data_IF_298875467978
#
_entry.id   IF_298875467978
#
_cell.length_a   1.000
_cell.length_b   1.000
_cell.length_c   1.000
_cell.angle_alpha   90.00
_cell.angle_beta   90.00
_cell.angle_gamma   90.00
#
_symmetry.space_group_name_H-M   'P 1'
#
loop_
_entity.id
_entity.type
_entity.pdbx_description
1 polymer ?
#
# COMPACT_ATOMS: atom_id res chain seq x y z
N UNK A 1 14.29 44.49 -17.93
CA UNK A 1 13.53 43.09 -17.21
C UNK A 1 12.26 43.23 -17.37
N UNK A 2 12.07 41.99 -18.11
CA UNK A 2 10.77 42.27 -18.29
C UNK A 2 9.83 40.70 -18.07
N UNK A 3 8.17 40.74 -18.05
CA UNK A 3 7.48 40.09 -17.54
C UNK A 3 8.09 38.63 -18.18
N UNK A 4 8.51 38.63 -18.97
CA UNK A 4 9.10 36.75 -19.43
C UNK A 4 9.74 36.04 -18.24
N UNK A 5 10.13 37.07 -17.26
CA UNK A 5 10.95 36.15 -16.11
C UNK A 5 10.02 36.30 -14.79
N UNK A 6 9.33 36.67 -14.84
CA UNK A 6 7.61 36.20 -14.17
C UNK A 6 6.56 34.77 -14.95
N UNK A 7 6.57 35.45 -15.83
CA UNK A 7 5.66 33.86 -17.09
C UNK A 7 6.59 32.46 -16.78
N UNK A 8 7.81 32.95 -16.82
CA UNK A 8 9.36 31.61 -16.57
C UNK A 8 8.72 30.97 -15.15
N UNK A 9 8.66 31.88 -14.35
CA UNK A 9 8.15 31.62 -13.08
C UNK A 9 6.61 30.79 -12.64
N UNK A 10 6.02 30.94 -13.58
CA UNK A 10 4.77 30.48 -13.87
C UNK A 10 4.30 29.60 -14.55
N UNK A 11 5.12 29.41 -15.84
CA UNK A 11 5.07 28.07 -16.66
C UNK A 11 6.33 26.85 -15.86
N UNK A 12 6.92 27.27 -14.84
CA UNK A 12 7.40 26.69 -14.00
C UNK A 12 6.97 26.24 -12.70
N UNK A 13 5.87 26.68 -12.09
CA UNK A 13 4.79 26.25 -11.48
C UNK A 13 4.19 24.91 -11.75
N UNK A 14 4.68 23.80 -11.26
CA UNK A 14 3.89 22.23 -11.80
C UNK A 14 2.23 22.55 -10.96
N UNK A 15 1.29 22.33 -11.74
CA UNK A 15 0.49 21.43 -11.67
C UNK A 15 0.09 20.87 -10.18
N UNK A 16 0.98 20.00 -9.98
CA UNK A 16 1.76 19.27 -8.56
C UNK A 16 3.05 18.92 -9.11
N UNK A 17 3.82 19.40 -8.38
CA UNK A 17 5.04 18.77 -7.91
C UNK A 17 5.11 17.75 -6.95
N UNK A 18 3.91 17.66 -5.64
CA UNK A 18 3.70 16.22 -5.36
C UNK A 18 3.27 15.22 -5.71
N UNK A 19 3.25 14.92 -6.49
CA UNK A 19 3.99 13.44 -6.73
C UNK A 19 4.61 12.66 -5.92
N UNK A 20 4.43 12.70 -4.63
CA UNK A 20 5.23 11.62 -3.66
C UNK A 20 4.91 10.22 -3.97
N UNK A 21 5.59 9.04 -4.79
CA UNK A 21 5.97 7.79 -4.95
C UNK A 21 7.33 7.63 -3.89
N UNK A 22 6.80 8.41 -3.31
CA UNK A 22 7.44 8.07 -1.74
C UNK A 22 6.62 7.21 -1.02
N UNK A 23 5.81 6.40 -1.43
CA UNK A 23 5.07 6.02 -0.89
C UNK A 23 6.27 4.88 -0.12
N UNK A 24 6.28 4.65 0.99
CA UNK A 24 6.70 4.13 1.91
C UNK A 24 6.96 2.53 2.10
N UNK A 25 7.66 1.75 1.70
CA UNK A 25 7.13 0.34 1.97
C UNK A 25 7.08 -0.14 3.15
N UNK A 26 5.87 -0.12 3.86
CA UNK A 26 5.73 -0.71 5.35
C UNK A 26 6.84 -2.02 5.15
N UNK A 27 7.95 -2.21 6.46
CA UNK A 27 8.25 -3.39 6.70
C UNK A 27 8.16 -3.64 8.45
N UNK A 28 6.78 -4.48 8.41
CA UNK A 28 6.61 -5.15 9.55
C UNK A 28 7.03 -5.62 10.31
N UNK A 29 7.25 -6.02 11.49
CA UNK A 29 7.64 -6.84 12.50
C UNK A 29 7.05 -7.14 13.84
N UNK A 30 7.35 -8.14 14.30
CA UNK A 30 7.18 -8.01 15.88
C UNK A 30 7.37 -8.17 16.80
N UNK A 31 7.73 -7.39 17.83
CA UNK A 31 9.03 -7.05 19.16
C UNK A 31 10.68 -6.89 18.01
N UNK A 32 10.20 -6.46 16.83
CA UNK A 32 11.14 -6.29 16.21
C UNK A 32 12.41 -4.82 16.14
N UNK A 33 11.06 -3.93 16.07
CA UNK A 33 11.97 -2.57 16.80
C UNK A 33 13.02 -2.19 17.46
N UNK A 34 13.02 -3.07 18.47
CA UNK A 34 14.21 -3.28 19.25
C UNK A 34 15.43 -4.23 19.00
N UNK A 35 15.08 -5.55 18.63
CA UNK A 35 16.07 -6.32 17.88
C UNK A 35 16.47 -6.50 16.76
N UNK A 36 15.97 -7.02 16.12
CA UNK A 36 16.03 -6.73 14.54
C UNK A 36 16.68 -5.69 13.93
N UNK A 37 16.21 -4.49 14.01
CA UNK A 37 16.59 -3.33 13.70
C UNK A 37 17.70 -2.70 14.06
N UNK A 38 18.37 -3.02 15.09
CA UNK A 38 19.75 -2.79 15.66
C UNK A 38 20.68 -3.49 14.94
N UNK A 39 20.34 -4.63 14.49
CA UNK A 39 20.96 -5.49 13.42
C UNK A 39 20.85 -4.87 11.76
N UNK A 40 19.64 -4.84 11.56
CA UNK A 40 19.07 -4.33 10.19
C UNK A 40 19.81 -2.50 9.51
N UNK A 41 19.74 -1.45 10.78
CA UNK A 41 19.71 -0.49 10.31
C UNK A 41 21.10 -0.06 10.30
N UNK A 42 22.09 -0.51 10.69
CA UNK A 42 23.38 -0.96 10.42
C UNK A 42 24.09 -1.06 8.74
N UNK A 43 23.16 -2.11 8.48
CA UNK A 43 23.69 -2.38 6.81
C UNK A 43 22.51 -1.47 6.56
N UNK A 44 21.51 -0.74 6.38
CA UNK A 44 20.87 0.22 6.24
C UNK A 44 21.19 1.76 6.07
N UNK A 45 22.37 2.37 6.84
CA UNK A 45 22.75 3.20 7.10
C UNK A 45 24.59 3.30 6.56
N UNK A 46 24.50 3.06 5.38
CA UNK A 46 25.85 3.69 3.91
C UNK A 46 25.95 4.37 2.70
N UNK A 47 26.48 3.80 1.84
CA UNK A 47 26.72 5.55 1.12
C UNK A 47 25.35 5.70 -0.01
N UNK A 48 24.18 4.70 -0.11
CA UNK A 48 23.08 4.63 -0.71
C UNK A 48 22.32 4.77 0.09
N UNK A 49 21.47 4.28 1.26
CA UNK A 49 20.91 4.48 1.84
C UNK A 49 20.85 5.54 3.25
N UNK A 50 19.90 5.88 3.74
CA UNK A 50 19.86 6.86 4.93
C UNK A 50 18.75 6.84 5.73
N UNK A 51 18.55 6.87 7.31
CA UNK A 51 17.80 7.66 8.07
C UNK A 51 16.86 8.68 7.79
N UNK A 52 15.48 8.81 7.37
CA UNK A 52 14.91 9.80 7.02
C UNK A 52 13.99 10.68 8.37
N UNK A 53 13.12 9.23 9.06
CA UNK A 53 12.92 9.60 10.33
C UNK A 53 12.97 7.97 11.52
N UNK A 54 12.95 9.00 12.61
CA UNK A 54 12.88 7.39 13.27
C UNK A 54 11.69 8.31 15.08
N UNK A 55 11.12 7.35 15.28
CA UNK A 55 9.80 7.66 16.36
C UNK A 55 10.57 7.04 17.69
N UNK A 56 10.50 7.74 18.90
CA UNK A 56 10.85 8.21 19.77
C UNK A 56 12.70 7.50 20.31
N UNK A 57 13.37 6.79 20.63
CA UNK A 57 14.87 7.07 21.29
C UNK A 57 15.26 5.79 20.73
N UNK A 58 16.76 5.62 20.66
CA UNK A 58 16.94 4.07 20.48
C UNK A 58 17.16 3.17 20.85
N UNK A 59 16.71 2.97 22.92
CA UNK A 59 16.34 2.28 22.93
C UNK A 59 14.59 1.63 22.88
N UNK A 60 13.61 2.60 22.68
CA UNK A 60 12.51 2.52 22.26
C UNK A 60 11.79 2.97 20.72
N UNK A 61 12.65 2.58 19.93
CA UNK A 61 12.38 2.68 18.91
C UNK A 61 11.13 2.16 18.58
N UNK A 62 10.31 2.94 17.47
CA UNK A 62 8.75 2.59 17.13
C UNK A 62 8.48 2.40 15.90
N UNK A 63 9.34 3.55 15.09
CA UNK A 63 8.92 3.41 13.87
C UNK A 63 10.78 4.03 13.38
N UNK A 64 11.04 3.55 12.30
CA UNK A 64 12.37 3.87 11.32
C UNK A 64 11.96 4.17 9.89
N UNK A 65 12.09 4.89 9.20
CA UNK A 65 12.15 5.10 7.83
C UNK A 65 13.55 5.32 7.25
N UNK A 66 13.77 4.64 6.16
CA UNK A 66 15.07 4.63 5.67
C UNK A 66 14.97 4.93 3.95
N UNK A 67 15.23 5.84 2.89
CA UNK A 67 15.44 6.35 1.80
C UNK A 67 16.66 5.93 0.94
N UNK A 68 16.23 5.92 -0.41
CA UNK A 68 17.48 5.01 -0.90
C UNK A 68 17.56 6.44 -1.93
N UNK A 69 19.40 7.24 -1.96
CA UNK A 69 19.65 7.88 -2.36
C UNK A 69 19.45 8.70 -3.72
N UNK A 70 19.38 7.23 -4.81
CA UNK A 70 19.39 7.29 -5.78
C UNK A 70 17.72 7.16 -6.92
N UNK A 71 17.29 5.83 -6.05
CA UNK A 71 16.68 5.70 -6.25
C UNK A 71 14.74 6.41 -5.59
N UNK A 72 15.59 7.14 -4.66
CA UNK A 72 14.02 7.94 -3.67
C UNK A 72 13.07 6.57 -3.37
N UNK A 73 13.62 5.65 -2.91
CA UNK A 73 12.93 4.43 -2.70
C UNK A 73 12.49 5.02 -0.75
N UNK A 74 11.53 4.70 0.11
CA UNK A 74 11.55 4.62 0.93
C UNK A 74 11.20 3.04 1.63
N UNK A 75 11.43 2.34 2.66
CA UNK A 75 11.15 1.66 3.61
C UNK A 75 10.84 2.30 4.83
N UNK A 76 9.66 1.77 5.36
CA UNK A 76 9.21 2.39 6.82
C UNK A 76 8.57 1.19 7.81
N UNK A 77 10.13 0.95 8.53
CA UNK A 77 9.70 -0.12 9.79
C UNK A 77 9.25 0.15 10.69
N UNK A 78 8.56 -0.76 11.02
CA UNK A 78 7.26 -0.78 11.99
C UNK A 78 7.07 -1.70 12.79
N UNK A 79 6.30 -1.85 14.31
CA UNK A 79 6.76 -2.88 14.58
C UNK A 79 5.21 -3.33 15.53
N UNK A 80 4.53 -4.50 15.10
CA UNK A 80 3.08 -4.43 15.36
C UNK A 80 2.57 -4.70 17.15
N UNK A 81 3.45 -4.74 18.17
CA UNK A 81 3.07 -4.76 19.55
C UNK A 81 3.08 -2.88 19.49
N UNK A 82 3.03 -2.09 18.48
CA UNK A 82 2.46 -1.03 18.95
C UNK A 82 0.82 -0.91 18.21
N UNK A 83 0.26 -1.94 17.94
CA UNK A 83 -0.84 -2.04 16.88
C UNK A 83 -1.88 -2.63 17.75
N UNK A 84 -1.41 -3.30 18.44
CA UNK A 84 -1.83 -4.25 19.23
C UNK A 84 -1.61 -4.42 20.71
N UNK A 85 -2.73 -5.58 21.46
CA UNK A 85 -2.24 -5.61 23.03
C UNK A 85 -0.69 -6.37 23.51
N UNK A 86 -0.23 -5.94 24.44
CA UNK A 86 0.96 -6.84 24.70
C UNK A 86 0.66 -8.26 24.86
N UNK A 87 1.16 -9.55 24.01
CA UNK A 87 0.51 -10.61 23.90
C UNK A 87 1.62 -11.49 23.60
N UNK A 88 1.79 -12.50 23.04
CA UNK A 88 3.04 -13.60 22.50
C UNK A 88 2.55 -12.98 20.77
N UNK A 89 3.69 -13.83 20.06
CA UNK A 89 4.02 -13.96 18.66
C UNK A 89 2.51 -15.20 18.10
N UNK A 90 1.94 -16.36 18.75
CA UNK A 90 1.39 -16.98 19.12
C UNK A 90 0.09 -16.58 19.16
N UNK A 91 -0.02 -15.60 20.20
CA UNK A 91 -1.84 -15.11 20.16
C UNK A 91 -2.19 -14.15 18.77
N UNK A 92 -0.59 -12.96 18.48
CA UNK A 92 -0.96 -12.40 16.86
C UNK A 92 -1.00 -13.05 15.74
N UNK A 93 -0.52 -14.48 15.38
CA UNK A 93 -1.14 -15.29 14.29
C UNK A 93 -2.25 -15.68 14.72
N UNK A 94 -2.93 -16.27 15.97
CA UNK A 94 -4.04 -16.71 16.18
C UNK A 94 -5.21 -15.45 15.72
N UNK A 95 -4.91 -14.05 16.25
CA UNK A 95 -6.20 -13.25 15.60
C UNK A 95 -6.02 -12.70 14.33
N UNK A 96 -4.65 -12.61 13.88
CA UNK A 96 -4.43 -11.89 12.71
C UNK A 96 -3.54 -12.50 11.64
N UNK A 97 -3.30 -13.52 11.67
CA UNK A 97 -2.85 -14.83 11.19
C UNK A 97 -4.17 -15.19 10.24
N UNK A 98 -3.90 -15.97 9.52
CA UNK A 98 -4.44 -17.18 8.81
C UNK A 98 -5.46 -18.12 9.86
N UNK A 99 -5.52 -18.29 11.29
CA UNK A 99 -5.86 -19.16 11.52
C UNK A 99 -5.16 -20.01 12.61
N UNK A 100 -3.94 -19.27 12.98
CA UNK A 100 -3.03 -19.79 14.29
C UNK A 100 -2.30 -20.69 13.45
N UNK A 101 -1.39 -20.93 12.07
CA UNK A 101 -0.71 -22.07 11.59
C UNK A 101 0.27 -22.00 12.65
N UNK A 102 1.02 -21.41 13.83
CA UNK A 102 2.27 -21.46 14.62
C UNK A 102 2.02 -23.05 15.30
N UNK A 103 0.73 -23.42 15.20
CA UNK A 103 0.79 -25.11 15.58
C UNK A 103 1.56 -26.13 14.39
N UNK A 104 2.67 -25.60 13.55
CA UNK A 104 3.21 -26.28 12.34
C UNK A 104 4.36 -25.45 12.39
N UNK A 105 4.88 -24.65 13.25
CA UNK A 105 6.30 -24.08 13.00
C UNK A 105 7.48 -25.17 13.91
N UNK A 106 6.78 -26.27 14.08
CA UNK A 106 8.76 -26.89 14.50
C UNK A 106 9.14 -26.39 15.68
N UNK A 107 10.25 -27.24 16.54
CA UNK A 107 10.81 -26.87 17.34
C UNK A 107 12.66 -26.96 16.86
N UNK A 108 13.12 -25.86 16.54
CA UNK A 108 14.86 -25.32 16.50
C UNK A 108 15.75 -25.29 17.91
N UNK A 109 16.84 -25.78 17.67
CA UNK A 109 17.69 -25.77 18.90
C UNK A 109 18.56 -24.76 18.11
N UNK A 110 18.48 -23.53 18.84
CA UNK A 110 19.32 -22.36 18.38
C UNK A 110 20.55 -21.89 19.23
N UNK A 111 20.96 -22.74 19.78
CA UNK A 111 22.27 -22.83 21.00
C UNK A 111 23.36 -24.10 20.45
N UNK A 112 22.40 -24.80 19.58
CA UNK A 112 23.80 -25.80 18.47
C UNK A 112 24.58 -25.67 17.79
N UNK A 113 24.66 -24.23 17.14
CA UNK A 113 25.18 -23.84 16.31
C UNK A 113 25.60 -22.47 16.25
N UNK A 114 26.74 -22.01 15.76
CA UNK A 114 27.72 -20.70 16.42
C UNK A 114 28.44 -20.61 14.67
N UNK A 115 28.95 -19.65 15.04
CA UNK A 115 29.87 -19.08 13.78
C UNK A 115 30.69 -20.12 13.39
N UNK A 116 31.30 -21.15 13.99
CA UNK A 116 32.83 -21.95 13.55
C UNK A 116 31.93 -23.32 13.39
N UNK A 117 30.98 -23.51 14.04
CA UNK A 117 30.45 -25.01 13.53
C UNK A 117 29.24 -25.32 12.94
N UNK A 118 28.60 -24.02 12.27
CA UNK A 118 26.94 -23.79 11.63
C UNK A 118 27.65 -25.00 10.48
N UNK A 119 28.40 -24.58 9.78
CA UNK A 119 28.35 -25.60 8.45
C UNK A 119 28.35 -27.45 8.62
N UNK A 120 29.33 -28.04 9.70
CA UNK A 120 29.62 -29.11 9.90
C UNK A 120 28.04 -29.96 10.79
N UNK A 121 27.51 -29.19 11.52
CA UNK A 121 26.31 -29.38 12.38
C UNK A 121 25.33 -29.20 11.51
N UNK A 122 25.00 -28.05 10.62
CA UNK A 122 23.66 -28.29 10.15
C UNK A 122 23.83 -29.25 8.53
N UNK A 123 24.85 -29.45 8.16
CA UNK A 123 25.31 -30.55 6.46
C UNK A 123 25.16 -32.07 7.05
N UNK A 124 24.64 -32.38 8.09
CA UNK A 124 24.03 -34.03 8.86
C UNK A 124 22.84 -34.51 8.46
N UNK A 125 22.83 -35.35 8.41
CA UNK A 125 21.33 -35.37 7.67
C UNK A 125 20.59 -36.79 8.95
N UNK A 126 21.47 -36.51 10.37
CA UNK A 126 20.78 -37.56 11.46
C UNK A 126 20.15 -36.24 12.15
N UNK A 127 18.45 -36.30 12.46
CA UNK A 127 18.30 -35.43 13.70
C UNK A 127 19.71 -34.57 14.73
N UNK A 128 18.65 -33.85 15.14
CA UNK A 128 19.14 -32.77 16.22
C UNK A 128 19.00 -33.90 17.75
N UNK A 129 19.87 -34.42 18.36
CA UNK A 129 19.82 -35.03 19.71
C UNK A 129 19.11 -33.62 21.10
N UNK A 130 18.44 -34.60 22.01
CA UNK A 130 17.98 -34.21 23.11
C UNK A 130 18.43 -32.94 23.53
N UNK A 131 19.91 -33.05 23.35
CA UNK A 131 20.25 -32.27 24.39
C UNK A 131 20.86 -30.92 23.26
N UNK A 132 20.90 -31.31 22.49
CA UNK A 132 20.90 -29.77 21.43
C UNK A 132 19.95 -28.50 22.00
N UNK A 133 18.79 -29.40 22.91
CA UNK A 133 17.42 -28.46 22.89
C UNK A 133 17.84 -27.77 24.30
N UNK A 134 19.15 -27.87 24.99
CA UNK A 134 19.05 -27.64 26.31
C UNK A 134 19.43 -26.19 26.17
N UNK A 135 18.64 -24.61 26.72
CA UNK A 135 19.20 -23.53 26.70
C UNK A 135 19.44 -23.28 28.47
N UNK A 136 20.98 -23.50 28.48
CA UNK A 136 21.37 -23.23 29.54
C UNK A 136 21.11 -21.83 30.55
N UNK A 137 21.15 -20.79 29.64
CA UNK A 137 20.64 -19.72 30.08
C UNK A 137 19.67 -19.43 30.41
N UNK A 138 18.17 -19.71 30.28
CA UNK A 138 17.29 -20.19 31.06
C UNK A 138 17.13 -21.07 31.87
N UNK A 139 17.83 -22.53 31.64
CA UNK A 139 17.88 -23.69 32.46
C UNK A 139 16.32 -24.24 32.00
N UNK A 140 15.97 -24.50 30.20
CA UNK A 140 14.80 -24.84 29.89
C UNK A 140 15.47 -25.61 29.21
N UNK A 141 14.58 -27.31 29.48
CA UNK A 141 14.87 -28.07 28.72
C UNK A 141 13.44 -28.28 27.75
N UNK A 142 13.66 -28.62 26.44
CA UNK A 142 12.45 -29.40 25.89
C UNK A 142 11.31 -30.50 26.65
N UNK A 143 10.37 -30.57 25.71
CA UNK A 143 9.50 -31.95 26.76
C UNK A 143 9.53 -32.68 25.77
N UNK A 144 9.13 -34.16 26.43
CA UNK A 144 9.05 -35.78 25.37
C UNK A 144 8.04 -35.52 24.36
N UNK A 145 7.03 -34.35 24.60
CA UNK A 145 5.89 -34.24 23.65
C UNK A 145 6.52 -33.26 22.22
N UNK A 146 7.58 -32.30 22.62
CA UNK A 146 7.55 -31.66 21.50
C UNK A 146 8.66 -32.00 20.97
N UNK A 147 9.96 -33.15 21.74
CA UNK A 147 10.92 -34.25 21.09
C UNK A 147 10.01 -34.80 20.09
N UNK A 148 9.14 -35.46 20.33
CA UNK A 148 8.44 -36.68 19.30
C UNK A 148 8.12 -35.74 18.24
N UNK A 149 7.29 -34.34 18.29
CA UNK A 149 6.73 -33.81 17.61
C UNK A 149 8.40 -33.23 16.57
N UNK A 150 9.18 -32.87 16.84
CA UNK A 150 10.59 -32.26 16.16
C UNK A 150 10.86 -33.88 15.35
N UNK A 151 11.16 -35.01 16.21
CA UNK A 151 11.42 -36.27 15.71
C UNK A 151 10.62 -36.76 14.40
N UNK A 152 9.32 -36.87 14.10
CA UNK A 152 8.30 -36.67 13.73
C UNK A 152 8.48 -35.71 12.21
N UNK A 153 8.96 -34.38 12.48
CA UNK A 153 8.82 -33.43 11.26
C UNK A 153 10.02 -33.64 10.78
N UNK A 154 11.44 -33.46 11.08
CA UNK A 154 12.54 -34.16 11.22
C UNK A 154 12.80 -34.98 9.94
N UNK A 155 11.78 -36.37 9.30
CA UNK A 155 11.86 -37.13 8.92
C UNK A 155 11.57 -36.27 7.39
N UNK A 156 11.14 -35.24 7.42
CA UNK A 156 10.41 -34.57 5.69
C UNK A 156 11.87 -34.03 4.92
N UNK A 157 12.69 -34.00 5.72
CA UNK A 157 14.24 -33.07 5.22
C UNK A 157 15.44 -34.31 5.33
N UNK A 158 16.24 -33.95 4.28
CA UNK A 158 17.41 -34.76 4.22
C UNK A 158 18.57 -34.25 5.04
N UNK A 159 18.65 -33.32 5.34
CA UNK A 159 19.51 -32.85 6.25
C UNK A 159 18.67 -31.79 7.25
N UNK A 160 20.37 -31.24 7.97
CA UNK A 160 19.49 -30.04 8.65
C UNK A 160 19.62 -28.39 8.48
N UNK A 161 20.09 -28.15 7.38
CA UNK A 161 19.41 -27.10 6.47
C UNK A 161 18.56 -27.34 5.93
N UNK A 162 17.99 -28.19 4.96
CA UNK A 162 16.64 -27.99 4.52
C UNK A 162 15.50 -27.60 6.00
N UNK A 163 15.73 -28.68 7.13
CA UNK A 163 14.86 -28.32 7.99
C UNK A 163 15.09 -26.47 9.00
N UNK A 164 16.57 -26.40 8.55
CA UNK A 164 16.58 -24.99 9.39
C UNK A 164 15.73 -23.97 8.26
N UNK A 165 15.93 -24.07 6.89
CA UNK A 165 14.87 -23.43 6.07
C UNK A 165 13.80 -23.44 6.06
N UNK A 166 13.04 -24.66 6.68
CA UNK A 166 11.58 -24.70 6.62
C UNK A 166 11.15 -24.09 7.50
N UNK A 167 11.77 -24.23 8.98
CA UNK A 167 11.77 -23.41 10.71
C UNK A 167 11.84 -22.27 9.90
N UNK A 168 12.88 -21.55 9.46
CA UNK A 168 12.89 -19.60 9.26
C UNK A 168 11.68 -19.23 8.30
N UNK A 169 10.89 -20.59 7.02
CA UNK A 169 9.81 -19.86 6.49
C UNK A 169 8.39 -19.95 7.31
N UNK A 170 8.27 -21.05 8.20
CA UNK A 170 7.30 -21.18 8.97
C UNK A 170 7.35 -20.32 10.02
N UNK A 171 8.36 -19.76 10.81
CA UNK A 171 8.93 -18.54 11.77
C UNK A 171 8.07 -17.34 11.16
N UNK A 172 8.45 -17.00 9.68
CA UNK A 172 8.31 -15.73 8.98
C UNK A 172 6.62 -15.84 8.27
N UNK A 173 6.02 -17.33 8.67
CA UNK A 173 4.72 -17.43 7.94
C UNK A 173 3.88 -16.76 9.28
N UNK A 174 3.92 -16.74 10.71
CA UNK A 174 3.36 -16.51 11.62
C UNK A 174 2.98 -14.66 11.09
N UNK A 175 3.82 -14.26 10.53
CA UNK A 175 3.16 -12.47 10.25
C UNK A 175 3.32 -12.19 8.88
N UNK A 176 2.17 -13.68 8.62
CA UNK A 176 1.98 -13.23 7.07
C UNK A 176 0.69 -13.00 6.59
N UNK A 177 0.74 -11.54 6.88
CA UNK A 177 0.34 -10.14 6.07
C UNK A 177 1.02 -10.04 4.68
N UNK A 178 2.61 -10.76 4.86
CA UNK A 178 3.20 -10.49 4.59
C UNK A 178 3.74 -11.47 2.76
N UNK A 179 3.27 -12.60 3.71
CA UNK A 179 3.41 -13.60 3.20
C UNK A 179 2.24 -13.91 1.85
N UNK A 180 1.05 -13.41 2.63
CA UNK A 180 -0.23 -12.81 1.61
C UNK A 180 0.08 -12.55 0.30
N UNK A 181 0.45 -11.17 0.34
CA UNK A 181 0.99 -10.68 -0.75
C UNK A 181 2.10 -11.70 -1.74
N UNK A 182 2.90 -12.21 -1.08
CA UNK A 182 3.96 -13.02 -1.58
C UNK A 182 3.09 -13.84 -2.63
N UNK A 183 2.55 -14.91 -1.70
CA UNK A 183 1.74 -15.87 -2.47
C UNK A 183 0.58 -15.49 -3.66
N UNK A 184 0.08 -14.13 -3.03
CA UNK A 184 -0.78 -13.37 -4.18
C UNK A 184 -0.40 -12.66 -5.53
N UNK A 185 1.22 -13.02 -5.46
CA UNK A 185 1.79 -12.44 -6.56
C UNK A 185 2.48 -13.65 -7.06
N UNK A 186 2.77 -14.98 -7.10
CA UNK A 186 3.25 -16.50 -7.27
C UNK A 186 2.99 -16.25 -8.90
N UNK A 187 1.97 -16.06 -9.17
CA UNK A 187 1.86 -15.61 -10.90
C UNK A 187 2.06 -14.67 -11.32
N UNK A 188 2.61 -13.61 -11.06
CA UNK A 188 3.23 -12.15 -11.35
C UNK A 188 4.71 -12.52 -12.21
N UNK A 189 4.35 -12.02 -13.88
CA UNK A 189 4.91 -12.37 -14.28
C UNK A 189 5.05 -10.82 -15.25
N UNK A 190 6.96 -9.87 -15.48
CA UNK A 190 6.28 -8.42 -16.04
C UNK A 190 6.53 -8.60 -17.22
N UNK A 191 6.26 -9.32 -17.89
CA UNK A 191 5.65 -9.40 -19.96
C UNK A 191 4.71 -9.88 -19.74
N UNK A 192 3.73 -10.27 -19.01
CA UNK A 192 2.18 -10.99 -19.30
C UNK A 192 1.43 -9.39 -19.40
N UNK A 193 0.22 -9.61 -20.20
CA UNK A 193 -0.51 -8.89 -20.30
C UNK A 193 -1.85 -8.95 -19.51
N UNK A 194 -1.41 -8.00 -18.12
CA UNK A 194 -3.02 -8.08 -17.35
C UNK A 194 -3.84 -6.93 -17.81
N UNK A 195 -5.19 -7.24 -18.35
CA UNK A 195 -6.73 -6.38 -18.44
C UNK A 195 -7.20 -6.38 -17.17
N UNK A 196 -7.75 -4.99 -17.94
CA UNK A 196 -8.27 -4.26 -16.37
C UNK A 196 -9.77 -4.13 -16.46
N UNK A 197 -10.65 -3.52 -15.83
CA UNK A 197 -11.96 -3.28 -15.96
C UNK A 197 -12.20 -2.22 -17.77
N UNK A 198 -11.51 -1.00 -17.15
CA UNK A 198 -11.35 -0.20 -17.89
C UNK A 198 -10.48 -0.01 -19.01
N UNK A 199 -9.90 -0.97 -19.55
CA UNK A 199 -8.70 -1.07 -20.28
C UNK A 199 -9.76 -0.86 -21.88
N UNK A 200 -9.38 0.46 -22.82
CA UNK A 200 -9.81 0.46 -23.68
C UNK A 200 -9.36 -0.77 -25.59
N UNK A 201 -8.28 -1.08 -24.88
CA UNK A 201 -7.80 -2.20 -25.88
C UNK A 201 -8.47 -4.11 -25.84
N UNK A 202 -9.47 -3.56 -24.55
CA UNK A 202 -10.00 -4.73 -24.62
C UNK A 202 -11.52 -4.57 -24.33
N UNK A 203 -12.35 -3.47 -23.42
CA UNK A 203 -13.29 -2.90 -24.02
C UNK A 203 -14.35 -2.79 -25.81
N UNK A 204 -13.43 -2.06 -25.98
CA UNK A 204 -13.51 -1.66 -27.67
C UNK A 204 -12.44 -1.88 -28.03
N UNK A 205 -11.66 -2.24 -29.34
CA UNK A 205 -10.52 -2.33 -29.78
C UNK A 205 -10.39 -1.72 -31.03
N UNK A 206 -10.24 -0.32 -30.76
CA UNK A 206 -10.01 0.35 -31.86
C UNK A 206 -8.78 0.93 -31.94
N UNK A 207 -7.59 0.02 -32.42
CA UNK A 207 -6.14 0.49 -32.91
C UNK A 207 -6.16 1.44 -33.57
N UNK A 208 -5.07 2.59 -32.33
CA UNK A 208 -4.79 3.57 -33.00
C UNK A 208 -3.78 3.63 -34.72
N UNK A 209 -4.32 4.50 -35.72
CA UNK A 209 -3.87 4.39 -37.03
C UNK A 209 -3.42 5.95 -36.74
N UNK A 210 -1.70 5.56 -37.26
CA UNK A 210 -0.85 6.63 -37.07
C UNK A 210 -0.85 7.23 -38.88
N UNK A 211 -1.20 8.96 -38.90
CA UNK A 211 -1.43 9.94 -39.76
C UNK A 211 0.05 10.53 -39.89
N UNK A 212 0.28 10.76 -40.90
CA UNK A 212 1.71 11.48 -41.69
C UNK A 212 1.48 12.71 -40.74
N UNK A 213 0.43 13.42 -40.41
CA UNK A 213 0.35 14.86 -40.06
C UNK A 213 0.78 14.30 -38.42
N UNK A 214 0.31 13.31 -37.85
CA UNK A 214 0.39 13.09 -36.34
C UNK A 214 1.84 12.72 -36.38
N UNK A 215 2.75 11.82 -37.24
CA UNK A 215 4.18 11.69 -37.26
C UNK A 215 5.20 12.97 -37.46
N UNK A 216 4.61 14.07 -38.06
CA UNK A 216 5.26 15.25 -38.27
C UNK A 216 5.59 15.92 -37.02
N UNK A 217 4.26 16.20 -36.03
CA UNK A 217 4.20 16.88 -35.58
C UNK A 217 4.64 15.89 -33.90
N UNK A 218 4.72 14.52 -33.74
CA UNK A 218 5.98 13.62 -32.98
C UNK A 218 6.79 14.02 -32.98
N UNK A 219 7.74 14.04 -34.10
CA UNK A 219 8.92 14.14 -34.67
C UNK A 219 9.65 15.29 -34.27
N UNK A 220 9.05 16.42 -34.44
CA UNK A 220 9.44 17.95 -34.17
C UNK A 220 9.29 18.44 -32.78
N UNK A 221 8.59 17.89 -31.87
CA UNK A 221 8.26 17.32 -30.59
C UNK A 221 9.20 16.34 -29.93
N UNK A 222 9.93 15.33 -30.50
CA UNK A 222 11.18 14.96 -29.71
C UNK A 222 12.04 15.72 -29.97
N UNK A 223 12.80 16.32 -31.17
CA UNK A 223 13.40 17.16 -31.80
C UNK A 223 14.02 18.18 -31.30
N UNK A 224 12.55 19.04 -30.85
CA UNK A 224 12.35 20.42 -29.44
C UNK A 224 13.05 19.78 -27.97
N UNK A 225 12.09 18.22 -27.23
CA UNK A 225 12.51 17.85 -26.37
C UNK A 225 14.38 17.66 -26.26
N UNK A 226 14.45 17.16 -27.46
CA UNK A 226 15.99 16.87 -27.10
C UNK A 226 16.92 18.28 -26.89
N UNK A 227 16.49 19.58 -27.81
CA UNK A 227 17.20 20.52 -27.87
C UNK A 227 16.83 21.32 -26.51
N UNK A 228 15.92 21.24 -26.00
CA UNK A 228 15.87 21.75 -24.58
C UNK A 228 16.63 21.20 -23.62
N UNK A 229 16.81 19.55 -23.67
CA UNK A 229 17.81 18.77 -22.37
C UNK A 229 19.26 19.06 -23.46
N UNK A 230 19.35 19.76 -24.33
CA UNK A 230 20.97 19.27 -25.01
C UNK A 230 21.31 18.58 -25.31
N UNK A 231 20.75 17.36 -26.04
CA UNK A 231 21.38 16.32 -26.68
C UNK A 231 21.23 16.33 -28.00
N UNK A 232 22.00 15.88 -28.55
CA UNK A 232 21.88 15.59 -30.02
C UNK A 232 20.93 14.99 -30.50
N UNK A 233 20.69 15.87 -32.05
CA UNK A 233 19.38 15.41 -32.60
C UNK A 233 20.32 14.83 -33.88
N UNK A 234 21.21 14.86 -33.98
CA UNK A 234 21.53 14.31 -35.33
C UNK A 234 21.22 12.81 -36.36
N UNK A 235 20.78 12.29 -35.08
CA UNK A 235 20.63 10.78 -35.86
C UNK A 235 18.93 10.57 -35.18
N UNK A 236 18.47 11.99 -34.82
CA UNK A 236 17.17 11.32 -34.02
C UNK A 236 16.21 10.67 -35.60
N UNK A 237 15.08 10.43 -34.55
CA UNK A 237 13.76 9.69 -35.92
C UNK A 237 13.51 11.05 -36.75
N UNK A 238 13.24 10.67 -37.92
CA UNK A 238 12.99 11.71 -38.90
C UNK A 238 11.36 11.39 -39.34
N UNK A 239 10.68 12.24 -40.41
CA UNK A 239 9.45 12.06 -41.06
C UNK A 239 8.97 10.82 -41.82
N UNK A 240 10.54 10.81 -43.03
CA UNK A 240 10.75 9.36 -44.25
C UNK A 240 10.99 8.47 -43.33
N UNK A 241 10.69 8.02 -41.71
CA UNK A 241 10.74 6.82 -40.71
C UNK A 241 9.27 6.46 -40.64
N UNK A 242 8.02 7.22 -41.40
CA UNK A 242 6.21 7.07 -41.06
C UNK A 242 6.20 5.49 -41.15
N UNK A 243 6.29 4.63 -42.24
CA UNK A 243 5.72 3.50 -42.72
C UNK A 243 6.30 2.22 -41.63
N UNK A 244 8.01 2.42 -41.24
CA UNK A 244 8.50 1.87 -40.20
C UNK A 244 7.55 2.08 -38.68
N UNK A 245 7.35 2.95 -38.52
CA UNK A 245 6.64 3.22 -36.93
C UNK A 245 5.03 2.38 -36.39
N UNK A 246 4.79 3.06 -38.29
CA UNK A 246 3.09 2.84 -38.29
C UNK A 246 3.14 1.32 -37.93
N UNK A 247 4.11 0.37 -38.72
CA UNK A 247 3.43 -0.51 -38.95
C UNK A 247 4.29 -1.50 -37.45
N UNK A 248 5.19 -0.63 -36.33
CA UNK A 248 5.92 -0.81 -35.55
C UNK A 248 4.53 -0.67 -34.41
N UNK A 249 3.49 0.54 -34.57
CA UNK A 249 2.73 0.62 -33.49
C UNK A 249 1.71 -0.32 -33.65
N UNK A 250 0.88 -0.21 -35.00
CA UNK A 250 -0.07 -1.34 -35.60
C UNK A 250 -0.06 -2.48 -34.54
N UNK A 251 1.26 -3.10 -34.53
CA UNK A 251 1.35 -4.84 -34.16
C UNK A 251 1.83 -4.45 -33.02
N UNK A 252 2.21 -3.97 -32.18
CA UNK A 252 2.53 -3.06 -31.28
C UNK A 252 2.16 -3.30 -29.92
N UNK A 253 2.21 -2.78 -28.85
CA UNK A 253 2.22 -2.42 -27.36
C UNK A 253 3.43 -1.30 -26.56
N UNK A 254 2.60 -1.04 -25.50
CA UNK A 254 3.38 -0.39 -24.71
C UNK A 254 4.27 -1.42 -23.71
N UNK A 255 5.80 -0.67 -24.02
CA UNK A 255 6.63 -1.79 -23.34
C UNK A 255 6.26 -2.04 -21.97
N UNK A 256 5.78 -1.10 -21.25
CA UNK A 256 5.63 -0.84 -19.54
C UNK A 256 4.41 -1.82 -19.14
N UNK A 257 2.95 -1.72 -20.01
CA UNK A 257 1.97 -1.69 -19.53
C UNK A 257 1.03 -2.55 -20.10
N UNK A 258 2.08 -3.53 -21.35
CA UNK A 258 1.59 -4.38 -22.79
C UNK A 258 0.11 -4.12 -23.13
N UNK A 259 -0.20 -2.45 -23.16
CA UNK A 259 -1.43 -2.43 -23.68
C UNK A 259 -1.10 -1.90 -25.15
N UNK A 260 -2.34 -2.47 -25.96
CA UNK A 260 -2.22 -2.47 -27.16
C UNK A 260 -2.79 -0.21 -27.58
N UNK A 261 -2.21 0.25 -29.03
CA UNK A 261 -2.35 1.60 -28.86
C UNK A 261 -4.12 1.88 -29.39
N UNK A 262 -4.84 2.72 -28.63
CA UNK A 262 -5.99 3.22 -28.98
C UNK A 262 -5.63 4.61 -29.09
N UNK A 263 -6.84 5.47 -29.49
CA UNK A 263 -7.30 6.73 -29.42
C UNK A 263 -6.86 7.62 -27.89
N UNK A 264 -7.74 6.76 -26.89
CA UNK A 264 -7.24 6.74 -25.79
C UNK A 264 -5.91 6.41 -25.08
N UNK A 265 -5.55 5.49 -25.75
CA UNK A 265 -4.25 4.62 -24.85
C UNK A 265 -2.98 5.30 -26.07
N UNK A 266 -2.37 6.05 -26.23
CA UNK A 266 -2.10 7.06 -27.62
C UNK A 266 -0.56 6.52 -27.24
N UNK A 267 0.19 6.27 -28.76
CA UNK A 267 1.45 6.18 -28.37
C UNK A 267 2.71 6.95 -28.57
N UNK A 268 3.53 7.09 -27.92
CA UNK A 268 4.55 7.82 -28.41
C UNK A 268 6.01 6.81 -27.93
N UNK A 269 7.16 7.59 -28.69
CA UNK A 269 9.00 7.09 -27.82
C UNK A 269 9.36 7.25 -27.07
N UNK A 270 9.44 6.21 -26.49
CA UNK A 270 10.19 6.65 -24.81
C UNK A 270 11.86 6.14 -25.52
N UNK A 271 12.54 6.98 -24.89
CA UNK A 271 14.35 7.05 -24.61
C UNK A 271 14.52 6.21 -24.05
N UNK A 272 15.06 5.20 -24.39
CA UNK A 272 15.90 3.62 -23.43
C UNK A 272 16.85 4.41 -22.88
N UNK A 273 17.95 4.92 -23.07
CA UNK A 273 18.75 6.13 -22.47
C UNK A 273 18.34 7.21 -22.53
N UNK A 274 18.02 8.01 -21.41
CA UNK A 274 17.92 9.70 -21.55
C UNK A 274 18.77 10.60 -21.25
N UNK A 275 20.20 10.03 -21.43
CA UNK A 275 21.24 11.02 -21.82
C UNK A 275 21.14 11.06 -23.50
N UNK A 276 20.63 10.41 -24.02
CA UNK A 276 20.47 10.14 -26.09
C UNK A 276 19.44 10.78 -26.33
N UNK A 277 19.46 11.65 -27.60
CA UNK A 277 18.45 11.75 -28.01
C UNK A 277 17.46 10.50 -28.86
N UNK A 278 15.97 10.86 -29.41
CA UNK A 278 15.13 9.92 -29.76
C UNK A 278 16.06 9.18 -30.97
N UNK A 279 16.76 8.82 -31.34
CA UNK A 279 17.25 8.13 -31.90
C UNK A 279 16.79 6.45 -32.45
N UNK A 280 16.90 6.09 -33.23
CA UNK A 280 16.27 4.45 -33.97
C UNK A 280 16.41 3.38 -33.13
N UNK A 281 17.68 3.48 -32.32
CA UNK A 281 18.48 2.52 -31.70
C UNK A 281 17.86 2.95 -30.19
N UNK A 282 17.82 4.15 -29.93
CA UNK A 282 17.61 4.58 -28.88
C UNK A 282 16.36 4.56 -28.11
N UNK A 283 14.76 4.50 -29.02
CA UNK A 283 13.48 4.23 -28.65
C UNK A 283 13.03 2.88 -28.83
N UNK A 284 11.93 3.13 -28.08
CA UNK A 284 10.70 2.01 -27.55
C UNK A 284 9.36 2.73 -27.94
N UNK A 285 8.10 1.79 -28.35
CA UNK A 285 7.06 2.18 -28.34
C UNK A 285 6.51 2.20 -26.60
N UNK A 286 5.45 3.58 -25.71
CA UNK A 286 5.27 3.48 -24.43
C UNK A 286 3.79 4.24 -24.82
N UNK A 287 2.71 3.75 -23.96
CA UNK A 287 2.05 5.27 -24.08
C UNK A 287 2.10 6.07 -23.38
N UNK A 288 1.23 7.46 -23.87
CA UNK A 288 1.71 8.61 -22.85
C UNK A 288 1.72 8.06 -21.70
N UNK A 289 1.08 7.64 -20.68
CA UNK A 289 0.49 7.40 -19.24
C UNK A 289 2.22 6.97 -18.90
N UNK A 290 2.66 6.02 -19.65
CA UNK A 290 3.85 5.64 -18.82
C UNK A 290 5.15 5.87 -19.08
N UNK A 291 5.13 6.49 -20.32
CA UNK A 291 6.26 7.33 -20.75
C UNK A 291 6.54 8.54 -19.48
N UNK A 292 5.09 9.72 -19.47
CA UNK A 292 5.20 10.36 -18.53
C UNK A 292 5.10 10.04 -17.07
N UNK A 293 4.99 8.55 -16.27
CA UNK A 293 4.94 7.78 -15.63
C UNK A 293 6.49 7.93 -15.27
N UNK A 294 7.21 7.41 -16.07
CA UNK A 294 8.90 6.96 -16.62
C UNK A 294 9.18 8.33 -16.18
N UNK A 295 9.62 9.67 -16.80
CA UNK A 295 9.99 10.59 -16.83
C UNK A 295 11.62 10.52 -17.11
N UNK A 296 12.27 10.83 -15.68
CA UNK A 296 13.66 10.87 -15.72
C UNK A 296 14.12 9.51 -14.88
N UNK A 297 12.92 8.91 -14.45
CA UNK A 297 13.42 7.83 -13.33
C UNK A 297 13.72 6.56 -14.55
N UNK A 298 14.17 5.33 -13.13
CA UNK A 298 14.76 3.85 -13.56
C UNK A 298 13.46 3.01 -14.53
N UNK A 299 13.65 2.49 -15.58
CA UNK A 299 12.86 2.20 -16.64
C UNK A 299 12.29 0.95 -16.07
N UNK A 300 12.77 -0.17 -15.66
CA UNK A 300 12.86 -1.65 -14.61
C UNK A 300 11.82 -1.02 -13.62
N UNK A 301 12.37 -0.33 -12.65
CA UNK A 301 11.75 -0.13 -11.45
C UNK A 301 10.54 0.58 -11.98
N UNK A 302 10.29 1.41 -12.67
CA UNK A 302 9.04 1.95 -13.06
C UNK A 302 8.45 0.95 -13.95
N UNK A 303 8.77 0.09 -14.67
CA UNK A 303 7.61 -1.13 -15.25
C UNK A 303 7.00 -1.58 -14.50
N UNK A 304 8.06 -2.20 -13.45
CA UNK A 304 7.49 -3.24 -12.37
C UNK A 304 6.34 -2.71 -11.43
N UNK A 305 6.46 -0.81 -11.34
CA UNK A 305 5.48 -0.69 -10.29
C UNK A 305 4.32 -0.47 -11.25
N UNK A 306 4.38 -0.11 -12.46
CA UNK A 306 3.19 -0.25 -13.43
C UNK A 306 2.67 -1.71 -13.58
N UNK A 307 3.04 -2.50 -14.06
CA UNK A 307 2.74 -4.05 -14.10
C UNK A 307 2.25 -4.31 -12.55
N UNK A 308 2.88 -4.26 -11.76
CA UNK A 308 2.64 -4.95 -10.32
C UNK A 308 1.20 -4.20 -10.35
N UNK A 309 0.64 -2.76 -10.04
CA UNK A 309 -0.61 -1.96 -9.95
C UNK A 309 -1.32 -2.59 -11.29
N UNK A 310 -1.39 -2.63 -11.97
CA UNK A 310 -2.07 -3.75 -13.15
C UNK A 310 -2.71 -5.11 -12.91
N UNK A 311 -1.86 -6.11 -12.25
CA UNK A 311 -1.65 -7.40 -11.89
C UNK A 311 -2.74 -7.24 -10.64
N UNK A 312 -2.73 -6.53 -10.07
CA UNK A 312 -3.61 -6.20 -8.49
C UNK A 312 -4.99 -6.19 -8.97
N UNK A 313 -5.09 -4.66 -9.95
CA UNK A 313 -6.17 -4.23 -10.66
C UNK A 313 -7.35 -5.73 -11.12
N UNK A 314 -6.02 -6.59 -12.04
CA UNK A 314 -6.72 -7.47 -12.69
C UNK A 314 -7.24 -8.80 -11.65
N UNK A 315 -6.23 -8.79 -10.23
CA UNK A 315 -6.41 -10.00 -9.51
C UNK A 315 -7.82 -9.45 -8.68
N UNK A 316 -8.14 -8.16 -8.38
CA UNK A 316 -8.80 -7.61 -7.78
C UNK A 316 -8.39 -7.63 -6.01
N UNK A 317 -6.84 -7.56 -5.87
CA UNK A 317 -6.49 -8.09 -4.99
C UNK A 317 -6.21 -5.98 -3.96
N UNK A 318 -6.55 -5.96 -2.49
CA UNK A 318 -6.05 -4.85 -2.13
C UNK A 318 -5.13 -3.81 -2.82
N UNK A 319 -5.15 -2.72 -2.59
CA UNK A 319 -3.35 -1.41 -3.31
C UNK A 319 -4.07 -0.66 -1.66
N UNK A 320 -2.73 0.42 -1.56
CA UNK A 320 -3.21 1.36 -0.85
C UNK A 320 -3.38 2.62 -1.73
N UNK A 321 -4.33 3.10 -1.23
CA UNK A 321 -4.40 4.58 -1.62
C UNK A 321 -3.60 4.94 -2.53
N UNK A 322 -3.99 5.57 -4.02
CA UNK A 322 -2.88 5.90 -4.60
C UNK A 322 -3.33 7.72 -5.50
N UNK A 323 -4.36 8.27 -4.71
CA UNK A 323 -4.43 9.47 -4.92
C UNK A 323 -4.92 10.00 -3.80
N UNK A 324 -4.25 11.24 -3.76
CA UNK A 324 -3.97 12.27 -1.96
C UNK A 324 -5.50 12.96 -2.20
N UNK A 325 -5.47 13.22 -2.83
CA UNK A 325 -7.10 13.87 -2.27
C UNK A 325 -8.05 12.95 -1.61
N UNK A 326 -8.20 12.12 -2.22
CA UNK A 326 -8.81 10.35 -1.78
C UNK A 326 -8.60 9.98 -0.29
N UNK A 327 -7.34 9.94 0.10
CA UNK A 327 -6.94 10.08 1.34
C UNK A 327 -7.08 11.19 1.79
N UNK A 328 -7.16 12.05 1.92
CA UNK A 328 -7.27 13.68 2.59
C UNK A 328 -9.22 13.20 2.81
N UNK A 329 -9.61 13.04 1.89
CA UNK A 329 -11.12 12.89 2.01
C UNK A 329 -11.72 11.54 3.01
N UNK A 330 -10.66 10.63 2.56
CA UNK A 330 -11.25 9.24 3.88
C UNK A 330 -10.35 9.52 5.14
N UNK A 331 -9.29 10.64 4.99
CA UNK A 331 -8.61 10.89 6.46
C UNK A 331 -9.70 11.76 7.23
N UNK A 332 -10.41 12.86 6.55
CA UNK A 332 -11.17 13.01 7.14
C UNK A 332 -12.14 13.20 8.02
N UNK A 333 -12.81 11.55 7.33
CA UNK A 333 -13.34 10.67 7.78
C UNK A 333 -13.24 10.01 9.21
N UNK A 334 -11.78 9.76 8.88
CA UNK A 334 -11.22 9.20 10.55
C UNK A 334 -11.46 9.78 11.48
N UNK A 335 -12.49 9.71 12.51
CA UNK A 335 -12.76 10.35 13.84
C UNK A 335 -11.81 8.88 14.40
N UNK A 336 -11.30 9.44 15.35
CA UNK A 336 -10.88 8.49 16.60
C UNK A 336 -9.26 7.62 16.53
N UNK A 337 -8.61 8.27 15.81
CA UNK A 337 -7.29 7.32 15.96
C UNK A 337 -6.51 7.81 17.13
N UNK A 338 -5.23 7.18 17.35
CA UNK A 338 -4.17 6.93 18.29
C UNK A 338 -4.09 8.16 19.49
N UNK A 339 -4.41 9.32 18.74
CA UNK A 339 -4.21 10.36 19.76
C UNK A 339 -5.36 11.06 20.18
N UNK A 340 -6.89 10.54 20.01
CA UNK A 340 -7.54 10.88 21.21
C UNK A 340 -7.55 9.93 21.83
N UNK A 341 -7.17 8.54 22.16
CA UNK A 341 -7.19 7.39 23.02
C UNK A 341 -6.03 8.15 24.16
N UNK A 342 -4.57 8.04 23.88
CA UNK A 342 -3.88 8.26 24.80
C UNK A 342 -3.76 9.87 25.56
N UNK A 343 -4.55 10.51 25.46
CA UNK A 343 -4.89 11.89 26.38
C UNK A 343 -6.50 11.57 27.03
N UNK A 344 -7.01 10.09 27.27
CA UNK A 344 -8.39 10.25 27.79
C UNK A 344 -7.99 9.51 28.90
N UNK A 345 -7.74 10.26 30.00
CA UNK A 345 -7.46 9.73 31.32
C UNK A 345 -9.23 9.83 32.60
N UNK A 346 -9.37 8.51 32.32
CA UNK A 346 -11.11 8.35 33.13
C UNK A 346 -10.84 7.55 34.68
N UNK A 347 -11.14 8.24 35.54
CA UNK A 347 -11.30 8.11 36.78
C UNK A 347 -12.16 7.70 37.37
N UNK A 348 -12.37 6.62 37.85
CA UNK A 348 -13.45 5.87 38.40
C UNK A 348 -13.56 6.93 39.90
N UNK A 349 -14.90 7.21 40.16
CA UNK A 349 -15.62 7.91 41.51
C UNK A 349 -14.85 9.52 41.28
N UNK A 350 -14.47 9.70 40.04
CA UNK A 350 -14.23 11.54 39.96
C UNK A 350 -13.83 12.20 38.62
N UNK A 351 -13.92 11.11 37.69
CA UNK A 351 -14.93 11.78 36.34
C UNK A 351 -16.09 11.90 35.94
N UNK A 352 -16.74 13.14 35.83
CA UNK A 352 -17.93 13.38 35.69
C UNK A 352 -18.13 12.61 33.90
N UNK A 353 -19.12 12.78 33.38
CA UNK A 353 -19.76 12.44 31.99
C UNK A 353 -19.84 14.17 31.16
N UNK A 354 -18.92 14.57 30.95
CA UNK A 354 -18.98 15.91 30.17
C UNK A 354 -19.68 16.08 28.96
N UNK A 355 -20.54 17.22 28.72
CA UNK A 355 -21.58 17.25 27.57
C UNK A 355 -20.80 18.86 26.43
N UNK A 356 -21.42 19.05 25.53
CA UNK A 356 -21.34 20.32 25.35
C UNK A 356 -22.86 21.16 25.31
N UNK A 357 -22.92 22.25 25.14
CA UNK A 357 -24.54 23.02 24.66
C UNK A 357 -24.17 24.27 23.70
N UNK A 358 -24.43 24.78 22.47
CA UNK A 358 -24.11 26.00 21.88
C UNK A 358 -25.55 26.53 22.77
N UNK A 359 -24.92 28.34 23.06
CA UNK A 359 -25.57 29.33 23.62
C UNK A 359 -24.69 30.28 23.59
N UNK A 360 -25.23 31.52 23.37
CA UNK A 360 -25.15 32.65 22.90
C UNK A 360 -23.99 32.78 21.72
N UNK A 361 -23.89 31.99 20.64
CA UNK A 361 -23.04 32.08 19.65
C UNK A 361 -21.69 31.52 20.28
N UNK A 362 -21.62 30.67 21.26
CA UNK A 362 -20.50 29.99 21.69
C UNK A 362 -20.72 28.47 22.45
N UNK A 363 -19.87 27.85 21.95
CA UNK A 363 -19.69 26.34 22.72
C UNK A 363 -19.26 26.04 23.64
N UNK A 364 -20.28 25.40 25.05
CA UNK A 364 -19.58 25.74 26.06
C UNK A 364 -19.82 24.12 26.74
N UNK A 365 -19.09 23.69 27.27
CA UNK A 365 -18.40 22.47 27.84
C UNK A 365 -19.01 22.52 28.92
N UNK A 366 -19.93 21.21 29.80
CA UNK A 366 -19.80 21.49 30.78
C UNK A 366 -20.51 20.22 31.23
N UNK A 367 -19.89 19.55 32.93
CA UNK A 367 -20.26 18.48 33.44
C UNK A 367 -21.78 18.16 33.85
N UNK A 368 -21.98 16.51 33.69
CA UNK A 368 -23.49 16.40 34.14
C UNK A 368 -23.04 15.29 35.74
N UNK A 369 -24.11 15.64 36.43
CA UNK A 369 -23.46 14.97 37.87
C UNK A 369 -23.33 13.18 37.82
N UNK A 370 -23.55 13.10 36.15
CA UNK A 370 -23.20 11.57 36.11
C UNK A 370 -21.63 11.52 36.71
N UNK A 371 -21.24 11.00 37.73
CA UNK A 371 -19.98 10.38 37.73
C UNK A 371 -19.60 9.21 37.24
N UNK A 372 -18.78 8.54 36.49
CA UNK A 372 -18.18 7.36 36.15
C UNK A 372 -17.90 6.66 37.02
N UNK A 373 -18.85 5.41 37.39
CA UNK A 373 -18.62 4.04 38.29
C UNK A 373 -17.78 3.73 38.17
N UNK A 374 -17.52 3.11 36.75
CA UNK A 374 -16.59 2.35 35.94
C UNK A 374 -15.58 2.75 35.24
N UNK A 375 -14.72 2.06 34.90
CA UNK A 375 -13.74 2.15 33.81
C UNK A 375 -13.88 1.59 32.88
N UNK A 376 -14.65 1.88 31.78
CA UNK A 376 -14.98 0.73 30.69
C UNK A 376 -14.06 1.11 29.28
N UNK A 377 -12.65 0.97 29.81
CA UNK A 377 -11.93 0.41 28.52
C UNK A 377 -10.62 1.25 29.10
N UNK A 378 -9.31 1.23 29.35
CA UNK A 378 -8.15 2.05 28.71
C UNK A 378 -8.32 1.67 26.77
N UNK A 379 -8.96 3.02 26.24
CA UNK A 379 -9.05 3.12 24.80
C UNK A 379 -8.27 2.42 23.70
N UNK A 380 -7.46 1.44 24.16
CA UNK A 380 -6.54 0.91 23.12
C UNK A 380 -7.59 -0.23 22.31
N UNK A 381 -8.97 0.17 21.81
CA UNK A 381 -9.33 -0.24 21.13
C UNK A 381 -8.84 -0.12 19.37
N UNK A 382 -7.78 -1.18 19.23
CA UNK A 382 -7.77 -1.05 17.34
C UNK A 382 -8.74 -1.27 17.36
N UNK A 383 -9.72 -0.18 16.33
CA UNK A 383 -10.59 -0.67 15.51
C UNK A 383 -9.71 -0.72 13.78
N UNK A 384 -8.69 -0.88 14.09
CA UNK A 384 -8.09 -1.02 12.08
C UNK A 384 -7.57 -2.62 11.88
N UNK A 385 -7.65 -3.56 12.73
CA UNK A 385 -7.59 -4.86 12.42
C UNK A 385 -9.16 -5.65 11.85
N UNK A 386 -9.74 -4.87 12.29
CA UNK A 386 -11.01 -5.42 12.42
C UNK A 386 -11.61 -5.25 10.65
N UNK A 387 -11.15 -3.59 10.25
CA UNK A 387 -10.81 -3.66 9.08
C UNK A 387 -10.20 -4.37 7.78
N UNK A 388 -9.20 -5.26 8.22
CA UNK A 388 -8.27 -6.09 6.99
C UNK A 388 -8.78 -7.78 7.75
N UNK A 389 -9.18 -8.35 8.98
CA UNK A 389 -10.16 -9.51 8.65
C UNK A 389 -11.32 -9.50 7.98
N UNK A 390 -12.13 -8.73 7.21
CA UNK A 390 -13.55 -8.61 6.54
C UNK A 390 -14.84 -9.15 7.25
N UNK A 391 -14.22 -8.45 8.88
CA UNK A 391 -15.92 -9.36 9.91
C UNK A 391 -17.01 -8.63 9.24
N UNK A 392 -17.78 -9.09 9.66
CA UNK A 392 -19.47 -9.06 9.80
C UNK A 392 -19.94 -8.41 11.25
N UNK A 393 -20.53 -7.24 10.70
CA UNK A 393 -21.16 -6.34 12.04
C UNK A 393 -22.82 -5.73 11.55
N UNK A 394 -23.71 -6.48 12.45
CA UNK A 394 -25.17 -6.66 12.26
C UNK A 394 -26.01 -4.84 11.69
N UNK A 395 -25.29 -3.58 12.08
CA UNK A 395 -25.85 -2.30 11.66
C UNK A 395 -25.22 -2.13 10.64
N UNK A 396 -24.32 -2.91 9.66
CA UNK A 396 -23.64 -2.34 8.55
C UNK A 396 -24.34 -3.13 7.27
N UNK A 397 -25.76 -2.99 7.21
CA UNK A 397 -26.94 -3.88 6.56
C UNK A 397 -26.93 -3.55 4.77
N UNK A 398 -25.70 -2.16 4.70
CA UNK A 398 -25.69 -1.89 3.18
C UNK A 398 -24.48 -2.56 2.96
N UNK A 399 -23.64 -3.53 3.28
CA UNK A 399 -22.95 -4.17 2.45
C UNK A 399 -22.80 -5.98 2.92
N UNK A 400 -23.96 -5.88 3.14
CA UNK A 400 -24.14 -7.58 3.65
C UNK A 400 -23.60 -8.13 4.82
N UNK A 401 -23.58 -6.83 5.64
CA UNK A 401 -23.06 -6.97 7.06
C UNK A 401 -21.40 -6.31 7.20
N UNK A 402 -20.95 -6.55 5.74
CA UNK A 402 -19.44 -6.28 6.24
C UNK A 402 -18.29 -5.45 6.17
N UNK A 403 -17.38 -5.38 6.64
CA UNK A 403 -16.39 -4.26 6.75
C UNK A 403 -15.56 -4.32 5.26
N UNK A 404 -15.43 -3.05 4.75
CA UNK A 404 -14.39 -2.91 3.58
C UNK A 404 -13.75 -2.14 3.50
N UNK A 405 -12.41 -2.38 3.51
CA UNK A 405 -11.48 -1.30 3.39
C UNK A 405 -11.38 -0.53 1.74
N UNK A 406 -11.47 0.64 1.69
CA UNK A 406 -10.83 1.10 0.16
C UNK A 406 -9.86 1.46 -0.35
N UNK A 407 -10.06 0.37 -1.21
CA UNK A 407 -8.56 0.03 -2.20
C UNK A 407 -8.00 0.98 -3.26
N UNK A 408 -9.09 1.39 -3.62
CA UNK A 408 -8.65 2.20 -5.33
C UNK A 408 -10.09 3.53 -5.34
N UNK A 409 -9.56 4.52 -5.98
CA UNK A 409 -10.75 5.32 -6.59
C UNK A 409 -11.47 4.47 -7.84
N UNK A 410 -12.64 4.50 -8.49
CA UNK A 410 -12.75 3.61 -9.28
C UNK A 410 -12.81 5.43 -10.57
N UNK A 411 -13.64 6.28 -9.81
CA UNK A 411 -13.78 7.53 -10.39
C UNK A 411 -14.28 8.60 -9.31
N UNK A 412 -13.92 9.86 -9.24
CA UNK A 412 -14.23 11.37 -9.10
C UNK A 412 -15.10 11.26 -9.54
N UNK A 413 -16.19 12.43 -8.69
CA UNK A 413 -17.56 12.90 -9.31
C UNK A 413 -17.23 14.48 -8.87
N UNK A 414 -17.45 15.81 -9.16
CA UNK A 414 -17.74 16.92 -8.23
C UNK A 414 -18.54 17.56 -8.49
N UNK A 415 -19.72 17.02 -8.87
CA UNK A 415 -21.00 17.71 -8.92
C UNK A 415 -21.53 18.99 -9.48
N UNK A 416 -19.99 19.45 -10.12
CA UNK A 416 -20.10 20.98 -10.92
C UNK A 416 -21.79 20.96 -11.63
N UNK A 417 -21.99 20.11 -13.19
CA UNK A 417 -22.89 20.07 -13.58
C UNK A 417 -24.00 18.84 -13.20
N UNK A 418 -25.34 19.55 -13.91
CA UNK A 418 -26.69 19.10 -13.07
C UNK A 418 -26.74 17.36 -13.66
N UNK A 419 -26.22 16.76 -15.33
CA UNK A 419 -25.83 15.60 -15.18
C UNK A 419 -24.90 14.69 -14.15
N UNK A 420 -23.86 15.78 -13.67
CA UNK A 420 -23.31 15.04 -12.34
C UNK A 420 -23.84 14.95 -11.33
N UNK A 421 -24.33 16.26 -10.98
CA UNK A 421 -25.29 15.59 -9.35
C UNK A 421 -26.37 14.45 -9.95
N UNK A 422 -27.21 14.30 -10.90
CA UNK A 422 -28.15 13.48 -11.09
C UNK A 422 -27.47 11.79 -11.00
N UNK A 423 -26.14 12.06 -11.91
CA UNK A 423 -25.49 10.46 -11.74
C UNK A 423 -24.86 10.38 -10.32
N UNK A 424 -24.66 11.33 -9.50
CA UNK A 424 -24.21 10.88 -8.30
C UNK A 424 -25.71 10.64 -7.31
N UNK A 425 -26.37 11.29 -7.19
CA UNK A 425 -28.43 10.79 -6.72
C UNK A 425 -28.54 9.71 -7.66
N UNK A 426 -27.75 9.31 -8.89
CA UNK A 426 -28.78 7.92 -8.73
C UNK A 426 -27.53 7.27 -7.94
N UNK A 427 -26.72 7.22 -7.74
CA UNK A 427 -25.21 6.47 -6.85
C UNK A 427 -26.01 6.17 -5.66
N UNK A 428 -26.27 7.62 -4.80
CA UNK A 428 -26.54 7.66 -3.55
C UNK A 428 -27.64 6.72 -3.05
N UNK A 429 -29.12 6.86 -4.23
CA UNK A 429 -30.10 6.49 -4.27
C UNK A 429 -30.37 4.86 -4.67
N UNK A 430 -29.41 4.71 -5.38
CA UNK A 430 -29.01 3.16 -5.64
C UNK A 430 -30.27 2.06 -4.96
N UNK A 431 -31.50 1.35 -4.87
CA UNK A 431 -32.21 1.02 -3.94
C UNK A 431 -31.60 -0.28 -3.90
N UNK A 432 -30.29 -0.84 -4.36
CA UNK A 432 -30.26 -2.91 -4.11
C UNK A 432 -29.26 -2.61 -2.69
N UNK A 433 -28.22 -1.58 -2.30
CA UNK A 433 -27.94 -1.63 -1.06
C UNK A 433 -28.63 -2.63 0.23
N UNK A 434 -29.48 -2.00 0.14
CA UNK A 434 -30.64 -2.24 1.38
C UNK A 434 -31.39 -3.82 0.61
N UNK A 435 -30.69 -4.25 -0.33
CA UNK A 435 -31.52 -5.59 -0.48
C UNK A 435 -30.86 -6.94 0.28
N UNK A 436 -31.46 -7.84 0.90
CA UNK A 436 -31.05 -9.11 1.31
C UNK A 436 -29.75 -10.38 0.24
N UNK A 437 -29.72 -10.13 -0.83
CA UNK A 437 -29.46 -10.74 -1.61
C UNK A 437 -27.76 -10.23 -2.01
N UNK A 438 -27.25 -11.27 -1.80
CA UNK A 438 -25.42 -11.02 -1.61
C UNK A 438 -24.89 -10.38 -3.52
N UNK A 439 -25.94 -11.33 -4.43
CA UNK A 439 -25.97 -10.99 -5.55
C UNK A 439 -26.40 -9.52 -6.18
N UNK A 440 -26.98 -8.97 -5.07
CA UNK A 440 -27.63 -7.26 -5.59
C UNK A 440 -27.12 -6.51 -4.88
N UNK A 441 -26.31 -6.83 -4.00
CA UNK A 441 -25.52 -6.03 -2.83
C UNK A 441 -24.33 -6.16 -3.82
N UNK A 442 -23.80 -6.97 -4.68
CA UNK A 442 -22.81 -7.40 -5.30
C UNK A 442 -22.47 -6.15 -6.91
N UNK A 443 -23.87 -5.98 -7.20
CA UNK A 443 -23.90 -4.69 -8.48
C UNK A 443 -23.68 -3.30 -8.05
N UNK A 444 -23.95 -3.44 -6.60
CA UNK A 444 -23.54 -1.40 -5.68
C UNK A 444 -22.00 -1.45 -5.77
N UNK A 445 -21.93 -0.23 -6.54
CA UNK A 445 -20.48 0.67 -6.42
C UNK A 445 -20.56 1.14 -4.86
N UNK A 446 -19.06 0.64 -4.39
CA UNK A 446 -19.51 1.70 -2.84
C UNK A 446 -18.70 3.15 -3.29
N UNK A 447 -19.29 3.99 -2.51
CA UNK A 447 -18.90 5.18 -2.40
C UNK A 447 -18.98 5.75 -1.41
N UNK A 448 -18.16 7.17 -1.47
CA UNK A 448 -17.57 8.23 -0.50
C UNK A 448 -18.34 9.88 -0.79
N UNK A 449 -18.86 10.59 -0.23
CA UNK A 449 -19.77 11.64 -0.20
C UNK A 449 -19.67 12.50 0.69
N UNK A 450 -18.47 13.75 0.21
CA UNK A 450 -18.58 14.95 1.46
C UNK A 450 -20.07 15.48 0.72
N UNK A 451 -20.48 15.56 1.96
CA UNK A 451 -22.01 16.20 1.73
C UNK A 451 -21.72 17.82 2.81
N UNK A 452 -22.72 18.92 2.41
CA UNK A 452 -22.25 20.05 2.92
C UNK A 452 -23.87 20.03 4.03
N UNK A 453 -23.62 19.66 4.92
CA UNK A 453 -24.73 19.26 6.00
C UNK A 453 -25.34 20.52 6.15
N UNK A 454 -26.62 20.86 6.47
CA UNK A 454 -26.99 22.36 7.54
C UNK A 454 -27.99 21.37 8.55
N UNK A 455 -27.87 22.41 9.76
CA UNK A 455 -28.24 22.17 10.57
C UNK A 455 -28.78 23.59 11.28
N UNK A 456 -30.13 23.98 11.40
CA UNK A 456 -30.89 25.11 11.53
C UNK A 456 -30.23 25.14 13.20
N UNK A 457 -30.36 26.75 13.58
CA UNK A 457 -29.33 26.81 14.88
C UNK A 457 -30.18 26.45 15.97
N UNK A 458 -31.63 26.34 16.00
CA UNK A 458 -32.53 25.17 16.79
C UNK A 458 -32.21 24.18 17.57
N UNK A 459 -32.33 23.29 16.03
CA UNK A 459 -31.66 21.91 16.24
C UNK A 459 -29.71 21.74 16.66
N UNK A 460 -29.39 23.06 16.73
CA UNK A 460 -27.83 22.55 17.01
C UNK A 460 -27.40 22.10 18.49
N UNK A 461 -28.22 22.31 19.71
CA UNK A 461 -28.56 21.54 20.41
C UNK A 461 -29.00 19.94 20.95
N UNK A 462 -29.37 19.55 19.74
CA UNK A 462 -30.03 17.99 19.90
C UNK A 462 -28.64 17.84 18.94
N UNK A 463 -28.01 17.84 18.42
CA UNK A 463 -26.82 17.36 17.48
C UNK A 463 -25.20 17.86 18.15
N UNK A 464 -25.22 18.59 18.59
CA UNK A 464 -23.63 18.89 19.38
C UNK A 464 -23.09 18.09 20.23
N UNK A 465 -23.99 17.12 20.74
CA UNK A 465 -23.37 15.77 21.40
C UNK A 465 -23.33 14.61 20.54
N UNK A 466 -23.65 14.55 19.63
CA UNK A 466 -23.59 13.63 18.65
C UNK A 466 -21.48 13.45 17.95
N UNK A 467 -21.11 12.30 17.28
CA UNK A 467 -20.34 12.82 16.59
C UNK A 467 -20.54 13.27 15.24
N UNK A 468 -19.95 13.67 14.62
CA UNK A 468 -19.96 13.88 13.19
C UNK A 468 -20.62 13.46 11.93
N UNK A 469 -21.75 13.13 11.74
CA UNK A 469 -22.03 12.79 10.32
C UNK A 469 -21.33 12.71 9.23
N UNK A 470 -20.47 11.93 9.00
CA UNK A 470 -19.33 11.33 8.29
C UNK A 470 -20.23 10.49 7.15
#
# INVERSE_FOLDING_TARGET
MFEEAKQLKEDNQYDDPEIPYDISIPVLGYNSAHFDMVFVIRYLTNPLWHITSYLEDFSHIKRVEVKQKITGVTLQFLDAMLFVTKGTLKQFAADFGNGGKDDQKGVFPYDAINTDNYNEVLSKSEPFSEEDFNNELRKESMTDEAQQIYLEDSKQFKNRWDYLQYYNEQDTTSCANTIKYKMSCNDFDLNARYIIQNDSSFINFCPFNLTEEYWEQKVNSYKQQDLKAKRSIKNNVQESDFEQFAQLIEKGSCWFCKARFTNENRPTLDRINNAIGHTKDNVRLACVYCNVARANRDDKITRLKIQLKRYYLAKGLPMPITNEDTYHILRNGITGGLANVIHRYNIKGETHINKMKYETNKVISYDLDHIMTHITGVNKNSLYPSMFSGLKHDFIKYTGNQIYMPGYEISRNTCVTDKQKNYAMETINNPLRFSSKQSDIDKVTMFVAEVKGHIDEEYINDFINFPPLI
#
